data_IF_951630917172
#
_entry.id   IF_951630917172
#
_cell.length_a   1.000
_cell.length_b   1.000
_cell.length_c   1.000
_cell.angle_alpha   90.00
_cell.angle_beta   90.00
_cell.angle_gamma   90.00
#
_symmetry.space_group_name_H-M   'P 1'
#
loop_
_entity.id
_entity.type
_entity.pdbx_description
1 polymer ?
#
# COMPACT_ATOMS: atom_id res chain seq x y z
N UNK A 1 -8.24 -10.84 13.91
CA UNK A 1 -8.62 -10.18 12.54
C UNK A 1 -9.46 -11.51 11.88
N UNK A 2 -8.69 -12.39 12.06
CA UNK A 2 -9.26 -13.62 11.27
C UNK A 2 -10.20 -13.89 11.24
N UNK A 3 -10.95 -14.17 13.01
CA UNK A 3 -12.50 -14.19 13.36
C UNK A 3 -13.49 -13.33 13.33
N UNK A 4 -13.10 -11.98 12.65
CA UNK A 4 -13.59 -11.03 12.31
C UNK A 4 -13.88 -11.13 10.82
N UNK A 5 -13.16 -11.26 10.32
CA UNK A 5 -13.52 -11.81 8.44
C UNK A 5 -14.45 -13.39 8.86
N UNK A 6 -13.85 -14.13 8.79
CA UNK A 6 -14.36 -15.31 9.01
C UNK A 6 -15.77 -15.47 10.14
N UNK A 7 -16.12 -14.84 10.96
CA UNK A 7 -17.25 -14.97 11.57
C UNK A 7 -17.25 -16.23 12.04
N UNK A 8 -16.31 -16.40 12.83
CA UNK A 8 -15.84 -17.49 13.62
C UNK A 8 -15.63 -17.11 14.91
N UNK A 9 -15.58 -17.54 16.22
CA UNK A 9 -14.94 -16.90 17.66
C UNK A 9 -13.68 -18.40 17.92
N UNK A 10 -12.35 -17.69 17.53
CA UNK A 10 -11.31 -18.49 17.23
C UNK A 10 -10.81 -19.11 18.40
N UNK A 11 -10.70 -18.11 19.47
CA UNK A 11 -10.12 -18.41 20.86
C UNK A 11 -10.99 -19.35 21.47
N UNK A 12 -12.08 -19.01 21.55
CA UNK A 12 -13.11 -20.40 22.10
C UNK A 12 -13.28 -21.76 21.79
N UNK A 13 -13.26 -21.15 20.47
CA UNK A 13 -13.00 -22.67 19.38
C UNK A 13 -11.64 -23.52 20.16
N UNK A 14 -10.65 -22.68 19.87
CA UNK A 14 -9.51 -23.38 20.21
C UNK A 14 -9.28 -24.11 21.60
N UNK A 15 -9.80 -23.26 22.61
CA UNK A 15 -9.96 -23.35 23.96
C UNK A 15 -11.03 -24.99 23.77
N UNK A 16 -12.30 -25.06 23.17
CA UNK A 16 -12.95 -25.61 23.42
C UNK A 16 -11.74 -27.31 22.76
N UNK A 17 -11.48 -27.18 22.03
CA UNK A 17 -10.45 -28.01 21.34
C UNK A 17 -9.49 -28.75 22.23
N UNK A 18 -8.91 -27.94 22.80
CA UNK A 18 -7.68 -28.04 23.90
C UNK A 18 -8.04 -29.01 25.30
N UNK A 19 -9.16 -28.24 25.37
CA UNK A 19 -10.04 -28.89 26.79
C UNK A 19 -10.90 -29.90 26.60
N UNK A 20 -10.76 -30.52 25.23
CA UNK A 20 -11.69 -31.77 24.97
C UNK A 20 -10.75 -32.66 24.87
N UNK A 21 -9.43 -32.54 24.38
CA UNK A 21 -8.54 -33.84 24.08
C UNK A 21 -7.87 -33.89 25.93
N UNK A 22 -7.75 -32.38 26.72
CA UNK A 22 -7.58 -32.82 28.04
C UNK A 22 -8.25 -33.94 28.84
N UNK A 23 -9.76 -33.57 28.91
CA UNK A 23 -11.13 -33.91 29.53
C UNK A 23 -11.50 -35.11 29.15
N UNK A 24 -10.80 -36.09 27.72
CA UNK A 24 -11.66 -36.89 27.39
C UNK A 24 -12.69 -36.45 26.26
N UNK A 25 -13.58 -35.04 26.19
CA UNK A 25 -14.92 -34.94 25.86
C UNK A 25 -14.52 -34.83 24.37
N UNK A 26 -15.69 -35.09 23.77
CA UNK A 26 -16.11 -34.92 22.16
C UNK A 26 -15.85 -33.46 21.64
N UNK A 27 -14.24 -33.79 20.47
CA UNK A 27 -13.67 -32.53 20.12
C UNK A 27 -15.10 -32.29 18.90
N UNK A 28 -14.86 -30.50 19.08
CA UNK A 28 -15.59 -29.65 17.77
C UNK A 28 -14.80 -29.90 16.77
N UNK A 29 -13.61 -30.45 16.31
CA UNK A 29 -13.16 -30.51 14.93
C UNK A 29 -13.75 -31.44 14.10
N UNK A 30 -14.62 -32.63 14.17
CA UNK A 30 -15.20 -33.33 13.21
C UNK A 30 -16.75 -31.95 12.69
N UNK A 31 -17.44 -31.39 13.27
CA UNK A 31 -18.68 -30.04 13.18
C UNK A 31 -17.97 -29.01 12.31
N UNK A 32 -16.54 -28.78 12.18
CA UNK A 32 -15.96 -27.47 11.62
C UNK A 32 -15.98 -28.13 10.21
N UNK A 33 -16.76 -27.27 8.96
CA UNK A 33 -17.34 -26.75 7.83
C UNK A 33 -16.58 -25.61 7.14
N UNK A 34 -15.49 -25.97 5.96
CA UNK A 34 -15.18 -25.11 5.04
C UNK A 34 -16.67 -23.66 5.21
N UNK A 35 -16.27 -22.99 5.09
CA UNK A 35 -17.20 -21.32 4.83
C UNK A 35 -16.57 -20.63 4.09
N UNK A 36 -17.89 -20.12 3.01
CA UNK A 36 -17.75 -19.54 1.83
C UNK A 36 -17.65 -18.09 2.06
N UNK A 37 -16.55 -17.04 2.27
CA UNK A 37 -16.76 -15.76 2.49
C UNK A 37 -17.17 -14.86 1.42
N UNK A 38 -18.42 -14.23 0.97
CA UNK A 38 -18.29 -13.63 0.03
C UNK A 38 -17.62 -11.89 -0.21
N UNK A 39 -16.99 -11.99 0.99
CA UNK A 39 -16.52 -10.68 0.55
C UNK A 39 -14.61 -11.01 0.51
N UNK A 40 -14.44 -9.54 0.77
CA UNK A 40 -12.50 -9.28 0.87
C UNK A 40 -12.21 -8.89 2.28
N UNK A 41 -11.47 -9.57 2.86
CA UNK A 41 -11.33 -9.26 4.01
C UNK A 41 -9.41 -8.84 3.57
N UNK A 42 -9.05 -7.13 3.87
CA UNK A 42 -7.87 -6.43 3.77
C UNK A 42 -7.04 -6.29 4.82
N UNK A 43 -6.00 -6.80 5.21
CA UNK A 43 -5.31 -6.52 6.82
C UNK A 43 -4.38 -5.90 6.44
N UNK A 44 -3.87 -4.44 6.68
CA UNK A 44 -2.95 -3.64 6.93
C UNK A 44 -2.45 -3.42 7.89
N UNK A 45 -1.04 -3.38 8.30
CA UNK A 45 -0.16 -2.99 9.46
C UNK A 45 -0.12 -1.48 9.69
N UNK A 46 0.08 -1.07 11.13
CA UNK A 46 -0.24 0.20 11.36
C UNK A 46 1.39 0.42 11.96
N UNK A 47 2.20 1.24 11.47
CA UNK A 47 3.04 1.66 11.57
C UNK A 47 3.65 3.11 12.26
N UNK A 48 4.35 3.13 13.52
CA UNK A 48 4.71 4.46 13.87
C UNK A 48 5.64 5.69 13.46
N UNK A 49 6.03 5.29 12.42
CA UNK A 49 6.93 6.30 12.07
C UNK A 49 6.37 7.77 11.78
N UNK A 50 5.18 7.88 11.21
CA UNK A 50 4.77 9.42 11.92
C UNK A 50 5.48 10.09 13.21
N UNK A 51 5.14 9.34 14.52
CA UNK A 51 5.76 9.51 15.94
C UNK A 51 7.17 9.77 16.00
N UNK A 52 7.88 9.09 15.18
CA UNK A 52 9.34 8.90 15.48
C UNK A 52 9.86 9.01 13.99
N UNK A 53 10.56 10.52 13.23
CA UNK A 53 10.64 10.70 12.29
C UNK A 53 12.18 10.77 12.39
N UNK A 54 13.06 9.97 13.12
CA UNK A 54 14.55 9.67 13.47
C UNK A 54 14.70 8.41 12.67
N UNK A 55 13.26 7.41 12.84
CA UNK A 55 13.12 6.14 12.64
C UNK A 55 13.67 5.94 10.99
N UNK A 56 14.38 5.08 10.26
CA UNK A 56 14.35 5.08 9.17
C UNK A 56 12.86 3.96 8.75
N UNK A 57 12.50 4.34 7.75
CA UNK A 57 10.81 3.46 7.55
C UNK A 57 11.23 2.09 6.58
N UNK A 58 12.33 2.15 6.30
CA UNK A 58 12.82 0.73 5.78
C UNK A 58 12.50 -0.42 6.58
N UNK A 59 11.88 -1.19 5.90
CA UNK A 59 11.04 -2.24 6.48
C UNK A 59 12.35 -3.59 6.90
N UNK A 60 12.53 -3.75 7.69
CA UNK A 60 13.70 -5.08 7.70
C UNK A 60 12.94 -6.42 8.41
N UNK A 61 13.77 -7.33 8.93
CA UNK A 61 13.43 -8.76 9.26
C UNK A 61 12.28 -8.38 10.81
N UNK A 62 12.45 -7.48 11.38
CA UNK A 62 12.06 -6.67 12.59
C UNK A 62 10.91 -6.53 12.95
N UNK A 63 9.98 -7.13 13.82
CA UNK A 63 8.66 -6.56 13.87
C UNK A 63 8.76 -4.88 14.37
N UNK A 64 8.07 -3.89 13.39
CA UNK A 64 8.12 -2.79 13.27
C UNK A 64 6.53 -1.88 13.65
N UNK A 65 5.43 -3.02 13.79
CA UNK A 65 4.08 -2.40 13.11
C UNK A 65 3.46 -2.44 14.91
N UNK A 66 2.79 -1.06 15.30
CA UNK A 66 2.05 -1.07 16.51
C UNK A 66 0.93 -1.56 16.29
N UNK A 67 0.12 -2.12 15.46
CA UNK A 67 -0.88 -2.73 15.57
C UNK A 67 -1.12 -3.18 14.13
N UNK A 68 -2.82 -3.85 14.19
CA UNK A 68 -3.17 -4.24 12.49
C UNK A 68 -4.81 -3.39 12.67
N UNK A 69 -5.27 -3.11 11.40
CA UNK A 69 -6.34 -2.81 10.83
C UNK A 69 -7.18 -3.54 9.97
N UNK A 70 -8.17 -3.63 9.65
CA UNK A 70 -9.16 -4.81 8.94
C UNK A 70 -9.91 -3.51 7.88
N UNK A 71 -9.98 -3.77 6.11
CA UNK A 71 -10.95 -2.96 5.59
C UNK A 71 -12.05 -4.52 4.85
N UNK A 72 -13.31 -4.49 5.05
CA UNK A 72 -14.29 -5.59 4.36
C UNK A 72 -14.93 -4.81 3.59
N UNK A 73 -15.11 -5.16 2.11
CA UNK A 73 -15.77 -5.14 1.03
C UNK A 73 -16.26 -6.03 0.20
N UNK A 74 -17.18 -6.47 -0.72
CA UNK A 74 -17.78 -7.18 -1.76
C UNK A 74 -16.49 -7.27 -3.01
N UNK A 75 -15.76 -5.98 -3.00
CA UNK A 75 -14.78 -5.38 -3.91
C UNK A 75 -13.46 -5.56 -3.24
N UNK A 76 -12.47 -5.98 -4.18
CA UNK A 76 -11.03 -6.02 -3.39
C UNK A 76 -10.41 -4.69 -3.21
N UNK A 77 -10.62 -3.57 -4.42
CA UNK A 77 -10.84 -2.09 -4.55
C UNK A 77 -10.69 -1.49 -3.29
N UNK A 78 -11.88 -1.77 -2.94
CA UNK A 78 -12.79 -0.90 -1.84
C UNK A 78 -12.16 -1.22 -0.52
N UNK A 79 -11.83 -2.54 0.05
CA UNK A 79 -11.48 -3.46 1.40
C UNK A 79 -9.91 -2.56 1.57
N UNK A 80 -9.58 -3.00 0.00
CA UNK A 80 -7.87 -2.53 0.67
C UNK A 80 -7.96 -0.72 0.73
N UNK A 81 -8.82 0.28 0.21
CA UNK A 81 -8.63 1.59 0.19
C UNK A 81 -9.46 1.81 1.81
N UNK A 82 -10.75 0.91 2.32
CA UNK A 82 -10.78 0.83 3.93
C UNK A 82 -9.44 0.55 4.90
N UNK A 83 -9.07 -0.23 4.32
CA UNK A 83 -7.66 -0.61 5.28
C UNK A 83 -6.69 0.30 5.50
N UNK A 84 -6.81 1.00 4.44
CA UNK A 84 -5.32 1.93 4.01
C UNK A 84 -5.85 3.31 5.20
N UNK A 85 -7.40 3.91 4.92
CA UNK A 85 -7.89 4.76 5.84
C UNK A 85 -7.93 4.36 7.22
N UNK A 86 -7.82 3.12 7.28
CA UNK A 86 -7.90 2.49 8.76
C UNK A 86 -6.22 2.71 9.19
N UNK A 87 -4.99 2.92 8.21
CA UNK A 87 -4.20 2.98 9.25
C UNK A 87 -3.66 4.45 9.76
N UNK A 88 -4.88 5.63 9.56
CA UNK A 88 -4.35 6.97 9.22
C UNK A 88 -3.30 7.18 8.21
N UNK A 89 -3.01 6.70 7.15
CA UNK A 89 -2.15 7.05 6.22
C UNK A 89 -3.48 7.32 5.11
N UNK A 90 -4.30 8.33 4.60
CA UNK A 90 -5.21 8.88 4.02
C UNK A 90 -4.49 9.13 2.62
N UNK A 91 -5.06 8.08 1.82
CA UNK A 91 -4.80 8.13 0.13
C UNK A 91 -5.55 9.44 -0.06
N UNK A 92 -4.69 10.13 -1.13
CA UNK A 92 -5.64 11.80 -1.48
C UNK A 92 -6.45 11.13 -2.57
N UNK A 93 -7.45 12.04 -2.01
CA UNK A 93 -8.64 11.68 -3.08
C UNK A 93 -8.84 13.02 -4.83
N UNK A 94 -6.92 13.41 -4.62
CA UNK A 94 -6.88 14.66 -5.69
C UNK A 94 -5.64 15.28 -5.48
N UNK A 95 -5.21 15.80 -6.75
CA UNK A 95 -3.83 16.79 -6.38
C UNK A 95 -3.06 16.48 -7.78
N UNK A 96 -2.03 16.31 -6.85
CA UNK A 96 -0.63 15.77 -7.77
C UNK A 96 0.15 14.85 -7.16
N UNK A 97 0.23 13.89 -8.54
CA UNK A 97 0.79 12.50 -8.23
C UNK A 97 2.24 12.10 -9.11
N UNK A 98 3.07 12.02 -8.39
CA UNK A 98 4.81 11.83 -9.35
C UNK A 98 4.60 10.46 -9.53
N UNK A 99 5.02 10.45 -10.75
CA UNK A 99 5.21 8.62 -10.97
C UNK A 99 6.51 8.65 -11.81
N UNK A 100 7.36 7.99 -10.64
CA UNK A 100 8.75 7.12 -11.19
C UNK A 100 8.88 5.94 -11.55
N UNK A 101 8.80 5.36 -12.62
CA UNK A 101 8.72 3.66 -12.55
C UNK A 101 9.74 3.21 -13.91
N UNK A 102 10.07 2.19 -13.14
CA UNK A 102 10.97 1.46 -14.06
C UNK A 102 10.71 1.01 -15.49
N UNK A 103 11.72 0.72 -16.13
CA UNK A 103 11.52 0.09 -17.73
C UNK A 103 10.24 -0.78 -17.88
N UNK A 104 10.28 -1.95 -16.56
CA UNK A 104 10.03 -2.99 -16.47
C UNK A 104 8.08 -2.68 -16.60
N UNK A 105 7.85 -1.51 -15.66
CA UNK A 105 6.39 -1.56 -15.12
C UNK A 105 5.79 -0.30 -15.86
N UNK A 106 6.41 0.10 -17.30
CA UNK A 106 5.60 1.17 -17.88
C UNK A 106 4.42 0.63 -18.38
N UNK A 107 4.85 0.09 -18.92
CA UNK A 107 3.12 -0.64 -19.56
C UNK A 107 2.34 -0.76 -18.71
N UNK A 108 2.21 -1.44 -17.66
CA UNK A 108 1.29 -1.50 -16.22
C UNK A 108 0.50 -0.27 -16.11
N UNK A 109 1.84 0.81 -15.95
CA UNK A 109 1.19 2.04 -15.25
C UNK A 109 1.09 3.22 -15.86
N UNK A 110 0.38 2.71 -17.48
CA UNK A 110 -0.14 3.77 -18.40
C UNK A 110 -1.50 3.34 -18.21
N UNK A 111 -2.16 2.19 -17.67
CA UNK A 111 -3.41 2.05 -17.41
C UNK A 111 -3.61 2.66 -15.92
N UNK A 112 -3.03 2.86 -14.81
CA UNK A 112 -2.97 3.70 -13.44
C UNK A 112 -3.02 5.03 -13.69
N UNK A 113 -2.15 5.43 -14.62
CA UNK A 113 -1.63 6.62 -14.79
C UNK A 113 -3.34 7.42 -15.68
N UNK A 114 -3.66 6.22 -16.56
CA UNK A 114 -5.00 6.99 -17.02
C UNK A 114 -6.44 7.45 -16.00
N UNK A 115 -6.36 6.26 -15.14
CA UNK A 115 -7.90 5.99 -13.99
C UNK A 115 -7.43 7.14 -13.40
N UNK A 116 -5.74 7.54 -12.62
CA UNK A 116 -5.49 8.95 -11.98
C UNK A 116 -6.02 10.42 -12.57
N UNK A 117 -5.81 10.32 -14.13
CA UNK A 117 -6.22 11.63 -14.83
C UNK A 117 -7.77 11.59 -14.74
N UNK A 118 -8.35 10.12 -14.74
CA UNK A 118 -9.89 10.58 -14.60
C UNK A 118 -10.50 11.00 -13.16
N UNK A 119 -9.67 10.16 -12.49
CA UNK A 119 -9.46 10.60 -10.95
C UNK A 119 -9.17 12.11 -10.82
N UNK A 120 -8.96 13.18 -11.87
CA UNK A 120 -8.63 14.47 -11.55
C UNK A 120 -7.13 14.87 -11.03
N UNK A 121 -6.60 14.17 -11.25
CA UNK A 121 -4.78 13.92 -10.42
C UNK A 121 -4.21 15.06 -11.54
N UNK A 122 -3.21 15.57 -11.28
CA UNK A 122 -2.57 15.93 -11.75
C UNK A 122 -1.13 15.18 -12.22
N UNK A 123 -0.33 14.88 -12.83
CA UNK A 123 0.69 14.08 -12.98
C UNK A 123 1.94 15.01 -13.15
N UNK A 124 2.71 14.39 -12.60
CA UNK A 124 4.23 14.79 -12.79
C UNK A 124 5.00 13.68 -13.13
N UNK A 125 5.70 13.11 -13.82
CA UNK A 125 7.14 12.46 -14.20
C UNK A 125 8.14 12.79 -14.52
N UNK A 126 9.38 11.38 -14.47
CA UNK A 126 10.70 11.82 -14.78
C UNK A 126 10.62 11.68 -16.32
N UNK A 127 11.28 12.11 -16.99
CA UNK A 127 11.97 12.02 -18.30
C UNK A 127 11.74 10.48 -18.77
N UNK A 128 12.31 9.48 -18.45
CA UNK A 128 11.74 8.04 -18.97
C UNK A 128 9.88 7.53 -19.40
N UNK A 129 9.72 8.09 -17.66
CA UNK A 129 8.12 7.72 -17.39
C UNK A 129 7.33 9.03 -18.28
N UNK A 130 7.55 10.19 -18.50
CA UNK A 130 7.52 10.89 -18.95
C UNK A 130 6.97 10.88 -20.59
N UNK A 131 8.41 10.10 -21.21
CA UNK A 131 8.31 9.59 -22.60
C UNK A 131 7.15 8.64 -22.61
N UNK A 132 7.05 7.57 -22.20
CA UNK A 132 6.17 6.62 -21.95
C UNK A 132 4.69 7.01 -21.91
N UNK A 133 4.19 7.68 -20.95
CA UNK A 133 2.67 8.53 -21.07
C UNK A 133 2.75 9.29 -22.08
N UNK A 134 3.28 9.75 -22.70
CA UNK A 134 2.99 10.76 -24.05
C UNK A 134 2.79 10.40 -24.82
N UNK A 135 3.51 8.79 -25.16
CA UNK A 135 3.62 7.65 -26.26
C UNK A 135 1.91 6.81 -26.40
N UNK A 136 1.67 6.88 -24.84
CA UNK A 136 0.20 6.79 -24.80
C UNK A 136 -0.69 7.78 -24.56
N UNK A 137 -0.73 9.10 -25.28
CA UNK A 137 -1.63 10.18 -25.02
C UNK A 137 -1.93 10.80 -23.86
N UNK A 138 -1.50 10.58 -22.82
CA UNK A 138 -1.42 10.85 -21.27
C UNK A 138 -0.78 12.19 -21.44
N UNK A 139 -1.23 13.51 -20.87
CA UNK A 139 -0.30 14.39 -20.32
C UNK A 139 0.01 14.66 -19.23
N UNK A 140 1.41 14.92 -19.21
CA UNK A 140 1.93 14.94 -17.38
C UNK A 140 3.00 15.99 -17.74
N UNK A 141 3.53 16.50 -16.80
CA UNK A 141 4.47 17.68 -16.77
C UNK A 141 5.95 16.97 -15.94
N UNK A 142 7.10 17.43 -16.35
CA UNK A 142 8.21 16.82 -16.28
C UNK A 142 8.74 17.40 -15.06
N UNK A 143 9.41 16.40 -14.59
CA UNK A 143 10.43 16.53 -13.20
C UNK A 143 11.64 16.16 -13.31
N UNK A 144 13.02 16.46 -12.68
CA UNK A 144 13.90 15.85 -12.68
C UNK A 144 14.29 15.08 -11.57
N UNK A 145 14.95 13.91 -11.88
CA UNK A 145 15.81 12.93 -10.55
C UNK A 145 16.34 13.77 -9.88
N UNK A 146 16.66 13.40 -8.80
CA UNK A 146 17.61 14.19 -7.81
C UNK A 146 18.90 14.30 -8.05
N UNK A 147 19.58 13.64 -9.14
CA UNK A 147 21.40 14.06 -9.79
C UNK A 147 20.60 14.52 -10.90
N UNK A 148 20.07 14.81 -11.33
CA UNK A 148 19.39 15.28 -13.26
C UNK A 148 19.22 16.52 -13.23
N UNK A 149 19.10 17.45 -12.35
CA UNK A 149 18.98 19.05 -12.29
C UNK A 149 18.39 19.66 -11.34
N UNK A 150 17.37 20.89 -11.46
CA UNK A 150 16.77 21.56 -10.27
C UNK A 150 15.33 21.94 -11.44
N UNK A 151 14.50 22.17 -10.78
CA UNK A 151 13.62 21.76 -9.62
C UNK A 151 13.50 20.01 -9.70
N UNK A 152 13.68 19.23 -8.86
CA UNK A 152 13.74 18.02 -8.73
C UNK A 152 12.38 17.67 -7.97
N UNK A 153 12.71 16.13 -7.56
CA UNK A 153 11.64 15.56 -7.19
C UNK A 153 11.44 16.04 -5.73
N UNK A 154 12.62 16.02 -4.74
CA UNK A 154 13.11 16.40 -3.55
C UNK A 154 12.49 18.06 -3.13
N UNK A 155 12.67 18.88 -4.41
CA UNK A 155 12.17 20.45 -4.57
C UNK A 155 10.71 20.56 -4.59
N UNK A 156 9.95 19.56 -5.21
CA UNK A 156 8.36 19.61 -5.17
C UNK A 156 7.72 18.56 -3.74
N UNK A 157 8.82 17.85 -3.66
CA UNK A 157 8.07 17.29 -2.11
C UNK A 157 8.10 18.10 -0.70
N UNK A 158 9.25 18.76 -0.79
CA UNK A 158 9.83 19.85 0.76
C UNK A 158 8.72 21.12 0.34
N UNK A 159 8.08 21.55 -1.11
CA UNK A 159 7.02 22.12 -0.60
C UNK A 159 6.10 21.84 -1.09
N UNK A 160 5.87 20.82 -0.72
CA UNK A 160 4.24 19.91 -0.45
C UNK A 160 3.48 20.24 -1.60
N UNK A 161 4.21 19.92 -2.75
CA UNK A 161 3.89 19.82 -4.35
C UNK A 161 2.94 18.50 -4.42
N UNK A 162 3.10 17.37 -4.10
CA UNK A 162 3.17 16.16 -4.23
C UNK A 162 2.74 15.74 -2.97
N UNK A 163 0.80 15.04 -3.79
CA UNK A 163 0.27 14.39 -2.61
C UNK A 163 0.04 13.02 -2.67
N UNK A 164 0.54 12.36 -3.81
CA UNK A 164 0.72 10.78 -4.09
C UNK A 164 2.33 10.60 -4.93
N UNK A 165 3.00 9.69 -4.31
CA UNK A 165 4.24 9.29 -5.09
C UNK A 165 4.20 7.83 -5.36
N UNK A 166 4.25 7.29 -6.83
CA UNK A 166 4.35 6.06 -6.92
C UNK A 166 5.90 5.75 -7.83
N UNK A 167 6.41 4.77 -6.84
CA UNK A 167 7.86 4.49 -6.99
C UNK A 167 8.29 3.17 -7.15
N UNK A 168 8.91 3.21 -8.93
CA UNK A 168 9.37 1.42 -8.87
C UNK A 168 11.13 1.45 -8.95
N UNK A 169 11.76 1.57 -8.21
CA UNK A 169 13.32 1.24 -8.70
C UNK A 169 13.71 0.47 -9.18
N UNK A 170 14.84 0.38 -9.96
CA UNK A 170 14.95 -0.27 -11.25
C UNK A 170 16.68 -1.01 -10.62
N UNK A 171 16.97 -0.12 -9.62
CA UNK A 171 18.74 -1.25 -9.27
C UNK A 171 18.65 -1.14 -7.73
N UNK A 172 19.99 -1.52 -7.06
CA UNK A 172 20.31 -1.34 -5.85
C UNK A 172 20.87 0.25 -4.96
N UNK A 173 21.33 1.23 -6.37
CA UNK A 173 21.95 2.59 -6.40
C UNK A 173 20.17 3.22 -5.99
N UNK A 174 19.15 2.83 -6.71
CA UNK A 174 18.07 3.67 -6.74
C UNK A 174 17.16 3.45 -5.58
N UNK A 175 17.98 2.72 -4.77
CA UNK A 175 17.22 2.06 -3.77
C UNK A 175 17.68 3.18 -2.15
N UNK A 176 18.98 3.70 -2.37
CA UNK A 176 19.62 4.82 -1.84
C UNK A 176 18.71 6.30 -2.64
N UNK A 177 17.94 6.75 -3.23
CA UNK A 177 17.51 7.80 -4.18
C UNK A 177 15.97 7.11 -3.46
N UNK A 178 15.18 6.02 -3.55
CA UNK A 178 13.87 5.43 -2.28
C UNK A 178 14.32 5.74 -0.93
N UNK A 179 15.06 5.71 -0.45
CA UNK A 179 15.22 5.91 1.14
C UNK A 179 15.23 7.00 1.26
N UNK A 180 15.82 8.79 0.37
CA UNK A 180 15.61 9.68 0.46
C UNK A 180 14.28 10.54 0.29
N UNK A 181 13.65 9.37 -0.93
CA UNK A 181 11.80 9.92 -0.84
C UNK A 181 11.55 9.45 0.17
N UNK A 182 11.72 8.48 1.00
CA UNK A 182 10.76 8.26 1.94
C UNK A 182 10.68 8.84 3.28
N UNK A 183 11.69 10.10 3.75
CA UNK A 183 12.08 10.54 4.88
C UNK A 183 11.15 11.82 4.24
#
# INVERSE_FOLDING_TARGET
LVSKVCGIRMVPLAIDIVTSELTGRKSPVPELKERNIPYYGVKEAVFPFNMFQEVDPILGPEMRSTGEVLGLSQFYGEAFFKAQEATQTKLPHGGTVLITVNNKDKEEMIEVARDLKQAGFKILATKGTQKALADADIVSEFVYKLNEGRPNIIDFMTNGKIDLLINTPASANEHIDDSDLRK
#
